data_IF_143498287813
#
_entry.id   IF_143498287813
#
_cell.length_a   1.000
_cell.length_b   1.000
_cell.length_c   1.000
_cell.angle_alpha   90.00
_cell.angle_beta   90.00
_cell.angle_gamma   90.00
#
_symmetry.space_group_name_H-M   'P 1'
#
loop_
_entity.id
_entity.type
_entity.pdbx_description
1 polymer ?
#
# COMPACT_ATOMS: atom_id res chain seq x y z
N UNK A 1 -12.62 -3.33 1.82
CA UNK A 1 -12.71 -4.33 0.14
C UNK A 1 -13.39 -3.16 -0.01
N UNK A 2 -14.79 -3.40 -0.87
CA UNK A 2 -15.85 -2.24 -1.21
C UNK A 2 -15.66 -0.84 -1.18
N UNK A 3 -15.91 -0.54 -0.34
CA UNK A 3 -15.53 1.04 0.44
C UNK A 3 -14.46 1.14 0.20
N UNK A 4 -13.03 0.69 0.15
CA UNK A 4 -11.77 1.39 0.31
C UNK A 4 -11.69 1.29 -1.74
N UNK A 5 -12.12 0.44 -1.87
CA UNK A 5 -12.17 0.43 -3.67
C UNK A 5 -13.20 1.89 -3.88
N UNK A 6 -14.17 2.14 -3.36
CA UNK A 6 -15.30 3.45 -3.70
C UNK A 6 -14.24 4.53 -3.41
N UNK A 7 -13.80 4.61 -2.45
CA UNK A 7 -12.64 5.52 -2.02
C UNK A 7 -11.47 5.69 -2.87
N UNK A 8 -10.74 5.12 -3.31
CA UNK A 8 -9.95 4.99 -4.17
C UNK A 8 -9.94 5.51 -5.82
N UNK A 9 -11.37 5.12 -6.18
CA UNK A 9 -11.84 5.69 -7.34
C UNK A 9 -12.74 7.26 -7.37
N UNK A 10 -12.82 7.76 -6.07
CA UNK A 10 -13.58 9.32 -6.16
C UNK A 10 -11.96 9.85 -6.12
N UNK A 11 -10.81 9.20 -5.30
CA UNK A 11 -9.77 10.13 -5.17
C UNK A 11 -9.36 9.84 -6.65
N UNK A 12 -8.82 8.90 -7.50
CA UNK A 12 -8.39 8.90 -8.88
C UNK A 12 -8.89 9.75 -9.41
N UNK A 13 -10.52 9.66 -9.84
CA UNK A 13 -11.22 10.69 -10.59
C UNK A 13 -10.73 12.11 -10.15
N UNK A 14 -10.25 12.55 -9.00
CA UNK A 14 -10.11 13.55 -8.78
C UNK A 14 -8.55 13.61 -9.29
N UNK A 15 -7.79 13.16 -9.02
CA UNK A 15 -6.50 13.04 -9.06
C UNK A 15 -6.00 13.13 -10.89
N UNK A 16 -6.40 12.41 -11.64
CA UNK A 16 -5.66 11.53 -12.46
C UNK A 16 -6.03 12.16 -13.83
N UNK A 17 -7.34 13.04 -13.34
CA UNK A 17 -7.76 13.95 -14.12
C UNK A 17 -8.08 13.03 -16.11
N UNK A 18 -7.51 13.38 -17.15
CA UNK A 18 -7.79 12.64 -18.01
C UNK A 18 -7.37 11.20 -18.10
N UNK A 19 -6.25 11.14 -17.46
CA UNK A 19 -5.94 9.80 -17.41
C UNK A 19 -6.10 8.93 -16.65
N UNK A 20 -7.50 9.02 -16.13
CA UNK A 20 -8.60 7.85 -15.05
C UNK A 20 -8.49 7.05 -15.48
N UNK A 21 -8.95 6.76 -16.71
CA UNK A 21 -9.04 5.46 -17.31
C UNK A 21 -7.82 4.34 -17.86
N UNK A 22 -6.93 5.03 -17.77
CA UNK A 22 -5.33 4.98 -18.23
C UNK A 22 -4.67 4.29 -17.23
N UNK A 23 -4.50 4.77 -16.19
CA UNK A 23 -4.07 4.49 -14.83
C UNK A 23 -4.80 3.03 -13.98
N UNK A 24 -4.50 2.38 -14.50
CA UNK A 24 -5.50 1.06 -14.69
C UNK A 24 -4.94 0.92 -12.96
N UNK A 25 -3.72 0.76 -12.44
CA UNK A 25 -3.13 0.12 -11.45
C UNK A 25 -1.76 1.75 -10.94
N UNK A 26 -2.44 2.83 -10.33
CA UNK A 26 -1.36 3.78 -9.70
C UNK A 26 -0.49 2.97 -8.87
N UNK A 27 1.03 3.97 -8.58
CA UNK A 27 1.77 3.03 -7.46
C UNK A 27 1.88 2.40 -6.01
N UNK A 28 0.29 1.63 -6.16
CA UNK A 28 -0.46 1.33 -4.97
C UNK A 28 0.58 0.07 -4.59
N UNK A 29 1.16 -0.64 -4.92
CA UNK A 29 2.30 -1.73 -4.44
C UNK A 29 2.27 -1.69 -3.12
N UNK A 30 2.93 -0.66 -2.37
CA UNK A 30 2.85 -0.67 -1.12
C UNK A 30 1.65 -0.65 -0.12
N UNK A 31 0.69 0.00 -0.19
CA UNK A 31 -0.31 -0.08 -0.19
C UNK A 31 -1.06 -1.60 -0.39
N UNK A 32 -1.20 -2.07 -1.42
CA UNK A 32 -1.78 -3.32 -1.52
C UNK A 32 -0.98 -4.28 -0.35
N UNK A 33 0.23 -4.40 -0.71
CA UNK A 33 0.44 -5.56 0.43
C UNK A 33 0.93 -5.07 1.29
N UNK A 34 0.76 -4.10 1.97
CA UNK A 34 -0.13 -3.27 3.36
C UNK A 34 -1.17 -4.11 4.10
N UNK A 35 -2.18 -3.84 2.95
CA UNK A 35 -3.72 -4.74 3.13
C UNK A 35 -2.88 -6.30 3.12
N UNK A 36 -2.19 -7.13 2.35
CA UNK A 36 -2.34 -8.07 2.18
C UNK A 36 -1.74 -9.11 3.60
N UNK A 37 -1.05 -7.88 4.16
CA UNK A 37 -0.20 -7.93 5.50
C UNK A 37 -1.45 -7.72 6.70
N UNK A 38 -2.12 -7.49 6.53
CA UNK A 38 -2.80 -7.27 7.38
C UNK A 38 -3.85 -8.36 7.08
N UNK A 39 -4.28 -8.77 6.36
CA UNK A 39 -5.34 -10.49 6.02
C UNK A 39 -4.95 -10.89 6.69
N UNK A 40 -3.13 -11.30 6.43
CA UNK A 40 -2.58 -12.42 6.50
C UNK A 40 -2.71 -12.66 8.21
N UNK A 41 -2.60 -11.29 9.28
CA UNK A 41 -2.49 -11.07 10.28
C UNK A 41 -1.02 -10.53 10.63
N UNK A 42 -0.21 -10.37 9.63
CA UNK A 42 1.28 -9.84 9.68
C UNK A 42 1.18 -8.00 10.12
N UNK A 43 2.37 -8.10 10.85
CA UNK A 43 1.98 -6.59 10.90
C UNK A 43 2.36 -5.31 9.24
N UNK A 44 1.95 -4.65 9.03
CA UNK A 44 1.82 -4.00 8.01
C UNK A 44 3.33 -2.92 8.13
N UNK A 45 3.70 -2.95 9.17
CA UNK A 45 5.40 -2.40 9.15
C UNK A 45 6.64 -2.86 8.92
N UNK A 46 7.08 -2.25 7.94
CA UNK A 46 7.86 -2.71 7.14
C UNK A 46 9.03 -2.94 7.67
N UNK A 47 9.50 -2.06 8.14
CA UNK A 47 11.24 -2.16 8.72
C UNK A 47 10.53 -1.82 10.49
N UNK A 48 11.65 -1.89 11.12
CA UNK A 48 11.87 -1.98 12.60
C UNK A 48 12.22 -0.60 12.87
N UNK A 49 11.57 0.01 13.48
CA UNK A 49 11.92 1.68 13.96
C UNK A 49 10.85 2.89 12.70
N UNK A 50 10.71 4.12 13.60
CA UNK A 50 10.04 4.96 13.07
C UNK A 50 11.08 5.31 11.36
N UNK A 51 12.35 5.72 12.13
CA UNK A 51 13.42 6.22 10.77
C UNK A 51 13.59 5.55 9.62
N UNK A 52 13.82 3.95 9.78
CA UNK A 52 13.83 3.82 9.05
C UNK A 52 12.69 3.49 7.81
N UNK A 53 11.57 2.92 8.58
CA UNK A 53 10.29 3.22 7.85
C UNK A 53 9.93 4.68 7.13
N UNK A 54 10.59 5.58 7.67
CA UNK A 54 9.78 6.82 6.85
C UNK A 54 11.08 7.06 5.32
N UNK A 55 12.42 6.77 5.95
CA UNK A 55 13.39 7.14 4.90
C UNK A 55 13.88 6.42 4.08
N UNK A 56 14.09 4.89 4.05
CA UNK A 56 14.90 4.01 3.24
C UNK A 56 14.17 3.03 2.49
N UNK A 57 14.12 2.90 1.51
CA UNK A 57 13.47 2.09 0.63
C UNK A 57 13.09 1.14 0.78
N UNK A 58 11.81 0.64 0.24
CA UNK A 58 10.87 -0.29 0.75
C UNK A 58 11.59 -1.43 -0.51
N UNK A 59 11.94 -2.62 0.38
CA UNK A 59 12.28 -4.30 -0.48
C UNK A 59 11.03 -5.53 -0.23
N UNK A 60 10.91 -5.94 -1.57
CA UNK A 60 10.35 -7.41 -0.94
C UNK A 60 10.57 -7.91 0.72
N UNK A 61 11.97 -8.03 1.25
CA UNK A 61 12.34 -8.72 2.20
C UNK A 61 12.07 -7.79 3.69
N UNK A 62 11.40 -6.85 3.25
CA UNK A 62 10.77 -6.11 4.50
C UNK A 62 9.38 -6.52 4.85
N UNK A 63 8.72 -7.08 4.02
CA UNK A 63 7.74 -7.52 4.39
C UNK A 63 7.47 -8.94 5.43
N UNK A 64 8.60 -9.20 6.05
CA UNK A 64 9.31 -10.59 6.25
C UNK A 64 8.96 -10.71 8.26
N UNK A 65 7.44 -11.30 7.98
CA UNK A 65 7.09 -12.53 9.18
C UNK A 65 7.21 -12.50 10.83
N UNK A 66 6.56 -13.10 11.83
CA UNK A 66 6.12 -12.09 12.50
C UNK A 66 7.26 -12.07 14.16
N UNK A 67 6.57 -11.26 14.59
CA UNK A 67 7.63 -11.67 15.74
C UNK A 67 7.34 -12.49 16.44
N UNK A 68 8.33 -13.88 16.50
CA UNK A 68 8.37 -14.54 17.82
C UNK A 68 8.61 -14.36 19.19
#
# INVERSE_FOLDING_TARGET
MEKDVAKWDEYMKLYSGQYYRRSCIGGLHIWYNDQLCNDMGWNPKRKKGFFAELFEPYGPTDYVSPLN
#
